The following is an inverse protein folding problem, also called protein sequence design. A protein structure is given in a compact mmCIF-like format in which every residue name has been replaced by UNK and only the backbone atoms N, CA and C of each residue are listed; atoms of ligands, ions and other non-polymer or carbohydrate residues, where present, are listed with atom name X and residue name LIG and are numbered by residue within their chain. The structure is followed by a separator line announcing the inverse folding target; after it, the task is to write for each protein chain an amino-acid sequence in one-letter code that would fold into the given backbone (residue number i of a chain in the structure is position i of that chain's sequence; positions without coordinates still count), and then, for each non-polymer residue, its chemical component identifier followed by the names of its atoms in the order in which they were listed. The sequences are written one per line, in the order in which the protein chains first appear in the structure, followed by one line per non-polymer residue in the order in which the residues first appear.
data_IF_325237892532
#
_entry.id   IF_325237892532
#
_cell.length_a   1.000
_cell.length_b   1.000
_cell.length_c   1.000
_cell.angle_alpha   90.00
_cell.angle_beta   90.00
_cell.angle_gamma   90.00
#
_symmetry.space_group_name_H-M   'P 1'
#
loop_
_entity.id
_entity.type
_entity.pdbx_description
1 polymer ?
#
# COMPACT_ATOMS: atom_id res chain seq x y z
N UNK A 1 29.35 15.22 -48.90
CA UNK A 1 28.72 14.52 -47.56
C UNK A 1 29.47 13.23 -46.88
N UNK A 2 30.32 13.34 -46.85
CA UNK A 2 31.33 12.31 -47.07
C UNK A 2 32.92 12.67 -46.48
N UNK A 3 32.69 12.26 -44.93
CA UNK A 3 34.05 11.97 -44.12
C UNK A 3 33.83 11.72 -42.77
N UNK A 4 33.90 10.63 -42.11
CA UNK A 4 33.56 10.62 -40.88
C UNK A 4 34.51 11.27 -39.79
N UNK A 5 35.04 12.31 -40.30
CA UNK A 5 35.88 13.08 -39.10
C UNK A 5 35.70 13.73 -38.13
N UNK A 6 34.43 14.31 -37.94
CA UNK A 6 33.52 14.35 -36.68
C UNK A 6 32.85 13.77 -36.20
N UNK A 7 32.91 12.86 -35.20
CA UNK A 7 31.83 11.87 -34.37
C UNK A 7 31.34 12.34 -32.91
N UNK A 8 30.09 12.60 -32.64
CA UNK A 8 29.46 13.02 -31.31
C UNK A 8 29.90 11.73 -30.30
N UNK A 9 30.99 11.60 -29.28
CA UNK A 9 30.80 10.91 -28.10
C UNK A 9 29.56 9.93 -27.86
N UNK A 10 28.83 9.43 -27.85
CA UNK A 10 27.94 8.69 -27.19
C UNK A 10 28.13 9.23 -25.08
N UNK A 11 27.09 9.58 -24.20
CA UNK A 11 27.47 10.14 -23.04
C UNK A 11 28.09 8.31 -22.25
N UNK A 12 28.70 8.61 -21.44
CA UNK A 12 28.76 7.81 -20.57
C UNK A 12 28.26 7.22 -19.46
N UNK A 13 27.06 6.57 -19.50
CA UNK A 13 26.03 6.57 -18.23
C UNK A 13 26.56 5.46 -17.38
N UNK A 14 26.72 5.26 -16.37
CA UNK A 14 26.73 4.21 -15.04
C UNK A 14 25.68 2.93 -15.07
N UNK A 15 26.07 1.81 -15.26
CA UNK A 15 24.81 0.76 -15.37
C UNK A 15 24.00 0.27 -14.28
N UNK A 16 22.65 0.02 -13.92
CA UNK A 16 22.05 -0.27 -12.90
C UNK A 16 21.96 -1.51 -12.14
N UNK A 17 22.50 -2.76 -13.22
CA UNK A 17 22.72 -3.62 -13.01
C UNK A 17 23.25 -4.38 -11.81
N UNK A 18 23.63 -4.10 -10.54
CA UNK A 18 24.19 -4.44 -9.50
C UNK A 18 22.90 -3.77 -8.81
N UNK A 19 22.55 -2.79 -8.77
CA UNK A 19 21.64 -2.08 -8.14
C UNK A 19 19.97 -2.92 -7.90
N UNK A 20 19.78 -3.10 -9.26
CA UNK A 20 18.53 -4.19 -9.96
C UNK A 20 18.69 -5.68 -9.15
N UNK A 21 19.85 -6.47 -9.60
CA UNK A 21 19.78 -7.59 -8.72
C UNK A 21 19.97 -7.44 -7.25
N UNK A 22 19.97 -6.48 -6.41
CA UNK A 22 20.20 -6.33 -5.19
C UNK A 22 18.33 -5.40 -4.89
N UNK A 23 17.62 -4.90 -5.69
CA UNK A 23 16.43 -4.54 -5.77
C UNK A 23 15.17 -5.73 -5.38
N UNK A 24 15.69 -7.00 -6.39
CA UNK A 24 15.10 -8.18 -6.76
C UNK A 24 14.84 -8.75 -5.02
N UNK A 25 16.37 -9.06 -4.52
CA UNK A 25 16.42 -9.95 -3.59
C UNK A 25 16.04 -9.33 -2.39
N UNK A 26 16.15 -7.64 -2.08
CA UNK A 26 15.43 -7.17 -1.03
C UNK A 26 14.18 -7.46 -1.26
N UNK A 27 13.06 -7.17 -2.64
CA UNK A 27 11.73 -7.90 -2.59
C UNK A 27 11.51 -9.05 -2.48
N UNK A 28 12.80 -10.00 -2.63
CA UNK A 28 11.74 -11.49 -2.21
C UNK A 28 12.28 -11.64 -0.76
N UNK A 29 13.56 -11.30 -0.50
CA UNK A 29 13.63 -11.64 1.11
C UNK A 29 13.45 -10.28 2.72
N UNK A 30 13.37 -9.47 1.74
CA UNK A 30 13.75 -7.78 2.33
C UNK A 30 14.87 -7.62 3.31
N UNK A 31 15.10 -6.73 3.95
CA UNK A 31 16.46 -6.58 5.04
C UNK A 31 16.63 -6.93 6.11
N UNK A 32 17.53 -7.97 6.38
CA UNK A 32 17.87 -8.22 7.49
C UNK A 32 18.00 -7.16 8.74
N UNK A 33 17.87 -8.13 9.86
CA UNK A 33 17.86 -6.71 11.07
C UNK A 33 19.47 -6.37 11.13
N UNK A 34 20.36 -6.94 11.10
CA UNK A 34 21.77 -6.24 10.98
C UNK A 34 22.32 -5.13 10.04
N UNK A 35 21.30 -5.37 8.40
CA UNK A 35 21.81 -3.63 7.48
C UNK A 35 20.59 -3.01 7.88
N UNK A 36 19.67 -3.12 8.85
CA UNK A 36 18.82 -1.73 9.12
C UNK A 36 19.70 -1.02 10.25
N UNK A 37 19.81 0.17 9.07
CA UNK A 37 20.47 1.73 9.97
C UNK A 37 19.12 2.15 10.47
N UNK A 38 19.24 3.02 11.53
CA UNK A 38 17.80 3.69 12.13
C UNK A 38 16.36 3.24 13.08
N UNK A 39 15.98 3.94 13.80
CA UNK A 39 15.14 3.99 14.62
C UNK A 39 13.86 2.99 13.68
N UNK A 40 12.77 1.96 14.22
CA UNK A 40 11.83 1.76 13.36
C UNK A 40 11.15 3.03 12.88
N UNK A 41 11.25 4.33 13.88
CA UNK A 41 9.87 5.54 13.36
C UNK A 41 10.58 6.29 12.16
N UNK A 42 12.04 5.95 12.28
CA UNK A 42 12.63 7.14 11.08
C UNK A 42 12.83 6.10 9.72
N UNK A 43 12.66 4.96 9.53
CA UNK A 43 12.40 4.04 8.51
C UNK A 43 10.90 4.10 7.83
N UNK A 44 10.12 3.91 9.02
CA UNK A 44 8.63 4.35 8.26
C UNK A 44 7.94 5.27 9.69
N UNK A 45 7.35 5.99 9.42
CA UNK A 45 6.47 6.75 10.61
C UNK A 45 4.82 6.67 10.81
N UNK A 46 5.02 6.33 12.02
CA UNK A 46 3.48 6.08 12.79
C UNK A 46 2.39 6.50 12.18
N UNK A 47 2.79 7.61 11.50
CA UNK A 47 1.31 8.35 11.19
C UNK A 47 1.16 7.76 9.74
N UNK A 48 1.78 7.94 9.18
CA UNK A 48 2.20 7.44 7.69
C UNK A 48 1.60 6.20 7.77
N UNK A 49 2.00 5.40 8.49
CA UNK A 49 1.51 3.65 8.44
C UNK A 49 -0.36 3.77 9.08
N UNK A 50 -0.63 4.35 9.50
CA UNK A 50 -1.93 4.47 10.42
C UNK A 50 -2.99 5.49 8.88
N UNK A 51 -2.40 6.58 8.14
CA UNK A 51 -3.01 6.74 7.09
C UNK A 51 -3.32 5.61 5.97
N UNK A 52 -2.16 5.08 5.39
CA UNK A 52 -2.41 4.29 4.61
C UNK A 52 -3.00 3.17 4.94
N UNK A 53 -3.31 2.74 5.81
CA UNK A 53 -4.54 1.96 6.89
C UNK A 53 -5.76 2.39 6.64
N UNK A 54 -5.92 3.45 6.99
CA UNK A 54 -7.34 4.23 6.68
C UNK A 54 -7.71 4.27 5.71
N UNK A 55 -7.06 4.71 5.06
CA UNK A 55 -7.74 5.00 3.51
C UNK A 55 -8.10 4.04 2.68
N UNK A 56 -6.90 2.68 2.90
CA UNK A 56 -6.88 1.59 2.39
C UNK A 56 -8.61 0.90 2.36
N UNK A 57 -8.95 1.08 3.71
CA UNK A 57 -10.03 0.60 4.31
C UNK A 57 -11.35 1.18 3.84
N UNK A 58 -11.08 2.73 4.46
CA UNK A 58 -12.28 3.42 3.99
C UNK A 58 -12.64 3.56 2.21
N UNK A 59 -11.42 3.17 1.62
CA UNK A 59 -11.75 3.20 0.08
C UNK A 59 -12.30 1.34 -0.53
N UNK A 60 -11.83 0.50 0.19
CA UNK A 60 -12.86 -0.46 0.43
C UNK A 60 -14.38 -0.70 0.58
N UNK A 61 -14.55 0.21 1.85
CA UNK A 61 -15.80 0.16 2.34
C UNK A 61 -16.72 1.19 1.31
N UNK A 62 -15.93 2.38 0.53
CA UNK A 62 -16.77 2.80 -0.56
C UNK A 62 -17.47 2.02 -1.39
N UNK A 63 -16.12 1.00 -1.91
CA UNK A 63 -16.48 -0.15 -2.78
C UNK A 63 -17.73 -0.57 -2.68
N UNK A 64 -17.25 -1.75 -0.92
CA UNK A 64 -19.20 -1.99 -1.01
C UNK A 64 -20.20 -1.35 -1.04
N UNK A 65 -20.23 -0.10 -0.57
CA UNK A 65 -21.27 0.72 -0.83
C UNK A 65 -21.71 0.72 -1.87
N UNK A 66 -20.56 1.60 -2.82
CA UNK A 66 -21.05 1.75 -4.17
C UNK A 66 -21.78 0.52 -5.32
N UNK A 67 -21.68 -0.90 -4.72
CA UNK A 67 -21.85 -2.29 -4.84
C UNK A 67 -23.04 -2.54 -4.32
N UNK A 68 -23.70 -1.82 -3.76
CA UNK A 68 -25.31 -2.19 -2.68
C UNK A 68 -24.87 -2.76 -1.46
N UNK A 69 -23.58 -3.75 -1.17
CA UNK A 69 -23.59 -4.45 -0.27
C UNK A 69 -24.08 -4.14 1.12
N UNK A 70 -23.98 -2.99 1.51
CA UNK A 70 -24.06 -2.59 2.46
C UNK A 70 -25.12 -1.07 2.68
N UNK A 71 -25.87 -0.98 3.40
CA UNK A 71 -26.48 0.26 3.37
C UNK A 71 -25.99 1.40 3.79
N UNK A 72 -26.40 2.92 3.53
CA UNK A 72 -25.80 3.81 4.01
C UNK A 72 -25.48 4.16 5.65
N UNK A 73 -26.65 3.75 6.71
CA UNK A 73 -26.48 3.89 7.85
C UNK A 73 -24.71 3.10 8.19
N UNK A 74 -25.66 1.58 7.61
CA UNK A 74 -24.17 0.81 7.94
C UNK A 74 -22.74 1.45 8.01
N UNK A 75 -22.86 1.63 6.55
CA UNK A 75 -21.42 2.17 6.16
C UNK A 75 -20.77 3.49 7.17
N UNK A 76 -21.60 4.51 7.63
CA UNK A 76 -21.11 5.58 8.63
C UNK A 76 -20.92 4.73 9.91
N UNK A 77 -21.40 3.81 9.96
CA UNK A 77 -20.96 2.71 11.58
C UNK A 77 -19.44 2.47 11.79
N UNK A 78 -19.86 1.68 10.64
CA UNK A 78 -17.87 0.88 9.81
C UNK A 78 -16.96 2.24 10.01
N UNK A 79 -17.75 3.27 9.05
CA UNK A 79 -16.37 4.04 8.77
C UNK A 79 -16.27 4.91 10.26
N UNK A 80 -16.74 4.81 11.12
CA UNK A 80 -16.37 5.21 12.46
C UNK A 80 -15.72 4.28 13.15
N UNK A 81 -15.93 3.16 12.97
CA UNK A 81 -15.14 2.14 13.63
C UNK A 81 -13.47 2.01 12.82
N UNK A 82 -13.30 1.96 11.59
CA UNK A 82 -12.33 2.72 10.99
C UNK A 82 -11.64 3.97 11.58
N UNK A 83 -12.27 4.74 11.37
CA UNK A 83 -11.35 6.23 12.27
C UNK A 83 -11.05 5.50 13.72
N UNK A 84 -11.88 4.82 14.38
CA UNK A 84 -11.38 4.75 15.86
C UNK A 84 -10.24 3.26 15.98
N UNK A 85 -9.71 2.63 14.72
CA UNK A 85 -8.83 1.75 14.45
C UNK A 85 -9.23 0.55 15.19
N UNK A 86 -10.37 0.11 15.33
CA UNK A 86 -11.07 -0.83 15.76
C UNK A 86 -10.78 -1.79 14.24
N UNK A 87 -10.84 -1.52 13.61
CA UNK A 87 -10.68 -2.43 12.19
C UNK A 87 -9.00 -2.51 11.93
N UNK A 88 -9.12 -4.12 11.99
CA UNK A 88 -7.47 -4.50 11.87
C UNK A 88 -6.90 -4.14 10.77
N UNK A 89 -7.19 -4.74 9.71
CA UNK A 89 -7.01 -5.07 8.32
C UNK A 89 -8.28 -5.40 7.31
N UNK A 90 -8.25 -5.49 5.75
CA UNK A 90 -8.79 -5.83 5.18
C UNK A 90 -9.44 -7.00 5.40
N UNK A 91 -8.93 -7.98 5.94
CA UNK A 91 -9.88 -9.32 6.03
C UNK A 91 -11.20 -9.13 6.98
N UNK A 92 -10.36 -8.43 8.07
CA UNK A 92 -11.47 -8.06 9.09
C UNK A 92 -12.81 -6.73 8.93
N UNK A 93 -12.14 -6.28 7.95
CA UNK A 93 -13.18 -5.60 7.27
C UNK A 93 -14.32 -6.05 6.27
N UNK A 94 -13.97 -7.20 5.99
CA UNK A 94 -14.95 -8.45 5.38
C UNK A 94 -16.12 -8.84 5.94
N UNK A 95 -15.19 -9.52 7.04
CA UNK A 95 -16.20 -10.25 8.00
C UNK A 95 -16.82 -9.17 8.60
N UNK A 96 -16.78 -7.84 8.80
CA UNK A 96 -17.73 -7.21 9.42
C UNK A 96 -19.00 -6.57 8.54
N UNK A 97 -18.63 -6.98 7.10
CA UNK A 97 -19.70 -6.21 6.23
C UNK A 97 -20.20 -7.50 6.50
N UNK A 98 -19.94 -8.64 6.17
CA UNK A 98 -20.20 -10.02 5.75
C UNK A 98 -21.49 -9.99 7.21
N UNK A 99 -21.11 -9.59 8.59
CA UNK A 99 -22.06 -9.55 9.94
C UNK A 99 -23.16 -8.67 9.40
N UNK A 100 -22.89 -7.32 9.37
CA UNK A 100 -23.68 -6.22 8.94
C UNK A 100 -24.80 -7.23 7.69
N UNK A 101 -24.56 -7.47 6.50
CA UNK A 101 -25.25 -8.09 5.54
C UNK A 101 -26.09 -9.59 6.49
N UNK A 102 -25.94 -10.08 6.61
CA UNK A 102 -26.51 -10.95 7.57
C UNK A 102 -27.55 -10.76 8.39
N UNK A 103 -27.43 -9.74 9.20
CA UNK A 103 -28.49 -9.36 10.01
C UNK A 103 -29.10 -8.04 9.33
N UNK A 104 -29.01 -8.12 8.41
CA UNK A 104 -29.92 -7.10 7.42
C UNK A 104 -30.96 -8.21 6.48
N UNK A 105 -30.86 -8.94 6.55
CA UNK A 105 -31.46 -10.48 5.80
C UNK A 105 -32.28 -10.84 6.75
N UNK A 106 -31.86 -10.65 8.15
CA UNK A 106 -32.81 -11.48 9.18
C UNK A 106 -34.11 -10.65 9.70
#
# INVERSE_FOLDING_TARGET
MTANTIKIKGITGTSKGRAHLKKIQKSKRGTKQGSKKGRKGARVGKKEVYVTKVRSLRWRLKVAKDRKEITNKDFWELYKKIGGNTVRNIAHLRTLIEEVKTKSKS
#
